data_IF_942089442281
#
_entry.id   IF_942089442281
#
_cell.length_a   1.000
_cell.length_b   1.000
_cell.length_c   1.000
_cell.angle_alpha   90.00
_cell.angle_beta   90.00
_cell.angle_gamma   90.00
#
_symmetry.space_group_name_H-M   'P 1'
#
loop_
_entity.id
_entity.type
_entity.pdbx_description
1 polymer ?
#
# COMPACT_ATOMS: atom_id res chain seq x y z
N UNK A 1 -8.61 36.20 21.17
CA UNK A 1 -8.59 35.54 20.25
C UNK A 1 -7.55 34.75 19.87
N UNK A 2 -6.12 34.18 20.33
CA UNK A 2 -5.28 33.61 19.84
C UNK A 2 -5.30 32.28 19.19
N UNK A 3 -5.19 32.91 17.30
CA UNK A 3 -4.56 32.23 16.33
C UNK A 3 -3.71 30.46 16.96
N UNK A 4 -4.00 29.19 17.47
CA UNK A 4 -3.36 28.72 17.81
C UNK A 4 -2.39 28.06 15.98
N UNK A 5 -1.06 28.55 16.17
CA UNK A 5 -0.21 27.95 14.82
C UNK A 5 -0.22 26.15 15.13
N UNK A 6 -1.38 25.57 14.14
CA UNK A 6 -0.98 24.26 13.97
C UNK A 6 0.37 24.07 13.38
N UNK A 7 1.37 23.45 14.58
CA UNK A 7 2.52 23.30 13.66
C UNK A 7 2.28 21.84 13.15
N UNK A 8 2.44 21.72 11.72
CA UNK A 8 2.07 20.65 11.04
C UNK A 8 3.47 19.34 11.03
N UNK A 9 2.69 18.39 12.25
CA UNK A 9 3.79 17.25 12.30
C UNK A 9 3.99 16.37 11.38
N UNK A 10 4.98 16.20 10.89
CA UNK A 10 4.62 15.41 10.04
C UNK A 10 4.95 14.01 9.79
N UNK A 11 3.96 12.83 10.56
CA UNK A 11 3.91 11.78 10.94
C UNK A 11 3.95 10.64 9.08
N UNK A 12 5.42 10.03 9.64
CA UNK A 12 5.41 9.09 8.70
C UNK A 12 5.05 8.17 7.98
N UNK A 13 4.02 7.30 9.35
CA UNK A 13 2.89 6.63 9.27
C UNK A 13 2.01 6.84 8.14
N UNK A 14 1.74 7.97 7.95
CA UNK A 14 0.64 8.74 6.63
C UNK A 14 1.38 7.51 5.15
N UNK A 15 3.03 7.50 5.07
CA UNK A 15 3.23 7.12 3.75
C UNK A 15 3.46 5.36 4.02
N UNK A 16 2.92 4.60 4.70
CA UNK A 16 3.45 3.27 4.77
C UNK A 16 2.42 2.47 3.57
N UNK A 17 1.58 3.08 3.58
CA UNK A 17 0.69 2.29 2.59
C UNK A 17 1.30 2.21 1.07
N UNK A 18 1.57 3.98 0.61
CA UNK A 18 2.32 3.35 -0.74
C UNK A 18 3.93 3.42 -1.19
N UNK A 19 4.30 3.46 0.22
CA UNK A 19 5.55 3.48 0.48
C UNK A 19 5.88 1.28 0.18
N UNK A 20 5.29 0.77 0.69
CA UNK A 20 5.00 -0.39 0.66
C UNK A 20 5.05 -1.27 -0.60
N UNK A 21 3.63 -0.53 -1.48
CA UNK A 21 3.24 -0.33 -2.62
C UNK A 21 4.30 -0.04 -3.62
N UNK A 22 5.28 0.87 -3.37
CA UNK A 22 6.54 1.61 -4.06
C UNK A 22 7.28 0.68 -3.99
N UNK A 23 7.89 0.16 -2.71
CA UNK A 23 9.29 -0.98 -2.84
C UNK A 23 8.92 -2.04 -3.30
N UNK A 24 7.68 -3.28 -3.09
CA UNK A 24 7.10 -4.01 -3.55
C UNK A 24 7.25 -3.76 -4.95
N UNK A 25 6.90 -2.70 -5.49
CA UNK A 25 6.44 -2.69 -7.55
C UNK A 25 8.23 -2.82 -7.59
N UNK A 26 9.12 -1.76 -7.63
CA UNK A 26 10.13 -1.48 -7.62
C UNK A 26 11.19 -3.44 -7.47
N UNK A 27 11.00 -3.93 -6.23
CA UNK A 27 11.37 -5.38 -6.18
C UNK A 27 11.05 -5.86 -7.29
N UNK A 28 9.95 -6.06 -7.16
CA UNK A 28 9.30 -7.51 -8.12
C UNK A 28 9.57 -6.53 -9.67
N UNK A 29 9.71 -5.75 -10.15
CA UNK A 29 10.23 -5.34 -11.47
C UNK A 29 11.21 -5.38 -11.96
N UNK A 30 12.29 -5.44 -10.66
CA UNK A 30 13.83 -5.59 -10.75
C UNK A 30 13.83 -7.59 -10.96
N UNK A 31 13.15 -8.28 -10.13
CA UNK A 31 13.36 -9.53 -9.95
C UNK A 31 12.61 -10.21 -10.91
N UNK A 32 11.48 -9.82 -11.54
CA UNK A 32 10.56 -10.87 -12.86
C UNK A 32 11.80 -10.23 -13.97
N UNK A 33 11.74 -9.04 -14.38
CA UNK A 33 12.33 -8.35 -15.12
C UNK A 33 13.76 -9.10 -15.74
N UNK A 34 14.78 -9.14 -14.89
CA UNK A 34 16.02 -10.07 -14.82
C UNK A 34 16.06 -11.37 -14.85
N UNK A 35 14.97 -11.95 -14.43
CA UNK A 35 14.89 -13.38 -14.21
C UNK A 35 14.27 -14.11 -16.16
N UNK A 36 13.14 -13.15 -16.33
CA UNK A 36 13.10 -13.06 -18.15
C UNK A 36 14.09 -13.08 -19.07
N UNK A 37 14.79 -11.56 -18.66
CA UNK A 37 16.16 -11.68 -19.58
C UNK A 37 16.92 -12.76 -19.37
N UNK A 38 17.47 -13.29 -17.84
CA UNK A 38 18.56 -14.00 -18.00
C UNK A 38 17.98 -15.79 -18.45
N UNK A 39 16.52 -15.70 -18.42
CA UNK A 39 15.80 -17.07 -18.86
C UNK A 39 15.92 -17.16 -20.31
N UNK A 40 15.89 -15.62 -20.87
CA UNK A 40 15.38 -15.96 -22.34
C UNK A 40 17.38 -15.69 -22.89
N UNK A 41 17.76 -15.12 -22.23
CA UNK A 41 19.31 -14.67 -22.69
C UNK A 41 20.25 -16.22 -22.56
N UNK A 42 19.97 -17.29 -21.94
CA UNK A 42 20.65 -18.42 -21.41
C UNK A 42 19.68 -19.52 -22.51
N UNK A 43 18.88 -19.01 -23.13
CA UNK A 43 18.30 -19.77 -24.15
C UNK A 43 19.43 -19.43 -25.27
N UNK A 44 20.02 -18.74 -25.64
CA UNK A 44 20.95 -18.30 -26.75
C UNK A 44 20.30 -17.72 -27.73
N UNK A 45 19.00 -16.45 -27.52
CA UNK A 45 18.25 -15.95 -27.93
C UNK A 45 19.02 -14.51 -28.48
N UNK A 46 18.96 -14.05 -29.35
CA UNK A 46 19.47 -12.87 -30.13
C UNK A 46 19.08 -11.52 -28.73
N UNK A 47 19.75 -10.42 -29.41
CA UNK A 47 19.60 -9.32 -28.31
C UNK A 47 17.97 -8.63 -28.57
N UNK A 48 17.99 -8.41 -29.37
CA UNK A 48 16.81 -8.16 -30.08
C UNK A 48 15.35 -8.50 -29.08
N UNK A 49 15.61 -10.15 -29.30
CA UNK A 49 14.42 -10.80 -28.56
C UNK A 49 14.33 -11.02 -27.30
N UNK A 50 15.77 -10.66 -26.70
CA UNK A 50 15.77 -10.58 -25.32
C UNK A 50 15.18 -9.20 -24.71
N UNK A 51 15.31 -8.32 -25.86
CA UNK A 51 14.46 -6.74 -25.29
C UNK A 51 13.24 -6.74 -25.77
N UNK A 52 12.86 -7.83 -26.62
CA UNK A 52 11.55 -7.73 -26.99
C UNK A 52 10.59 -8.39 -25.97
N UNK A 53 11.09 -9.20 -25.29
CA UNK A 53 10.57 -10.51 -23.85
C UNK A 53 10.80 -9.39 -22.91
N UNK A 54 11.90 -8.68 -22.66
CA UNK A 54 11.96 -7.93 -21.54
C UNK A 54 11.06 -6.86 -21.57
N UNK A 55 10.77 -5.89 -22.65
CA UNK A 55 9.79 -4.57 -23.04
C UNK A 55 8.09 -5.55 -22.63
N UNK A 56 8.32 -6.53 -23.20
CA UNK A 56 6.41 -7.10 -22.96
C UNK A 56 6.35 -7.47 -21.45
N UNK A 57 8.21 -8.16 -20.78
CA UNK A 57 7.87 -8.40 -19.46
C UNK A 57 7.30 -7.26 -18.37
N UNK A 58 8.24 -6.56 -18.90
CA UNK A 58 8.17 -5.23 -18.13
C UNK A 58 6.47 -4.42 -17.99
N UNK A 59 5.68 -4.64 -19.29
CA UNK A 59 4.29 -4.18 -19.49
C UNK A 59 3.23 -5.05 -18.81
N UNK A 60 3.59 -6.12 -19.19
CA UNK A 60 2.64 -6.94 -18.69
C UNK A 60 2.80 -6.81 -16.85
N UNK A 61 3.90 -7.18 -16.32
CA UNK A 61 4.26 -7.34 -15.05
C UNK A 61 3.64 -6.29 -14.52
N UNK A 62 3.76 -4.42 -14.92
CA UNK A 62 3.16 -3.11 -14.28
C UNK A 62 2.02 -3.26 -14.62
N UNK A 63 1.14 -3.77 -15.50
CA UNK A 63 -0.35 -3.67 -15.99
C UNK A 63 -1.02 -4.80 -14.55
N UNK A 64 -0.30 -5.98 -14.63
CA UNK A 64 -0.59 -7.29 -13.03
C UNK A 64 -0.24 -6.15 -11.72
N UNK A 65 0.64 -5.70 -11.36
CA UNK A 65 0.63 -4.77 -10.26
C UNK A 65 -0.33 -3.76 -9.96
N UNK A 66 -0.53 -3.19 -11.34
CA UNK A 66 -1.36 -2.22 -11.14
C UNK A 66 -2.82 -2.45 -10.71
N UNK A 67 -3.08 -3.96 -11.02
CA UNK A 67 -4.41 -4.19 -11.00
C UNK A 67 -4.62 -5.32 -10.11
N UNK A 68 -3.50 -5.83 -9.41
CA UNK A 68 -3.30 -6.76 -8.25
C UNK A 68 -3.54 -5.71 -6.97
N UNK A 69 -2.63 -4.67 -7.19
CA UNK A 69 -3.12 -3.35 -5.79
C UNK A 69 -4.40 -3.14 -5.75
N UNK A 70 -4.60 -2.63 -7.20
CA UNK A 70 -6.12 -1.91 -7.54
C UNK A 70 -7.34 -2.91 -6.85
N UNK A 71 -7.12 -4.50 -7.14
CA UNK A 71 -8.58 -5.47 -6.43
C UNK A 71 -8.06 -5.42 -4.93
N UNK A 72 -6.94 -5.38 -4.47
CA UNK A 72 -7.06 -5.84 -2.87
C UNK A 72 -7.17 -4.45 -2.37
N UNK A 73 -6.65 -3.43 -2.37
CA UNK A 73 -7.16 -2.01 -2.03
C UNK A 73 -8.71 -1.71 -2.01
N UNK A 74 -9.50 -2.19 -3.02
CA UNK A 74 -10.30 -2.34 -3.46
C UNK A 74 -11.45 -2.75 -2.67
N UNK A 75 -11.23 -4.06 -2.38
CA UNK A 75 -11.51 -4.87 -1.33
C UNK A 75 -11.56 -4.57 -0.51
N UNK A 76 -10.27 -3.51 0.13
CA UNK A 76 -10.02 -2.95 1.94
C UNK A 76 -11.61 -2.27 1.50
N UNK A 77 -11.52 -1.01 0.47
CA UNK A 77 -12.85 -0.22 0.85
C UNK A 77 -13.71 -0.46 1.19
N UNK A 78 -14.18 -1.64 0.11
CA UNK A 78 -15.36 -2.40 0.26
C UNK A 78 -15.79 -2.53 1.57
N UNK A 79 -15.07 -3.67 2.17
CA UNK A 79 -14.94 -3.96 3.71
C UNK A 79 -15.17 -2.92 4.50
N UNK A 80 -14.20 -1.76 4.72
CA UNK A 80 -14.41 -0.51 5.22
C UNK A 80 -15.71 0.11 4.83
N UNK A 81 -16.23 0.20 3.83
CA UNK A 81 -17.03 0.90 3.57
C UNK A 81 -18.64 -0.30 4.38
N UNK A 82 -18.82 -1.26 3.93
CA UNK A 82 -19.57 -2.27 4.24
C UNK A 82 -19.88 -2.35 6.20
N UNK A 83 -18.50 -2.13 6.66
CA UNK A 83 -18.62 -2.16 8.23
C UNK A 83 -18.97 -0.53 8.99
N UNK A 84 -18.70 0.88 8.01
CA UNK A 84 -19.23 1.73 8.55
C UNK A 84 -21.16 2.04 7.69
N UNK A 85 -21.44 1.21 6.79
CA UNK A 85 -22.65 0.90 6.72
C UNK A 85 -23.46 0.20 7.87
N UNK A 86 -22.97 -1.56 8.63
CA UNK A 86 -23.35 -1.79 9.45
C UNK A 86 -23.53 -0.30 11.25
N UNK A 87 -22.05 -0.45 10.86
CA UNK A 87 -22.18 0.49 12.30
C UNK A 87 -23.39 2.07 12.58
N UNK A 88 -23.65 2.30 10.93
CA UNK A 88 -24.58 3.75 11.30
C UNK A 88 -26.18 2.77 10.82
N UNK A 89 -26.34 1.46 11.05
CA UNK A 89 -27.76 0.96 11.24
C UNK A 89 -27.85 0.74 13.03
N UNK A 90 -26.74 -0.08 13.55
CA UNK A 90 -26.58 0.04 14.69
C UNK A 90 -26.64 0.88 15.90
N UNK A 91 -25.68 2.80 15.31
CA UNK A 91 -25.83 3.59 16.09
C UNK A 91 -27.43 4.33 15.69
N UNK A 92 -28.51 4.15 14.66
CA UNK A 92 -29.50 4.11 14.44
C UNK A 92 -30.67 3.50 15.64
N UNK A 93 -30.23 2.00 15.14
CA UNK A 93 -31.51 1.74 16.33
C UNK A 93 -30.92 0.84 17.51
N UNK A 94 -29.99 1.30 18.14
CA UNK A 94 -29.15 0.65 19.16
C UNK A 94 -28.02 2.16 20.22
N UNK A 95 -28.37 3.03 20.30
CA UNK A 95 -27.33 4.26 20.19
C UNK A 95 -27.13 4.37 22.18
N UNK A 96 -28.16 4.09 22.13
CA UNK A 96 -27.38 3.61 24.06
C UNK A 96 -26.88 2.36 24.64
N UNK A 97 -26.84 1.32 24.02
CA UNK A 97 -25.98 0.15 23.32
C UNK A 97 -24.11 0.45 23.17
N UNK A 98 -24.68 0.91 21.66
CA UNK A 98 -23.70 1.62 20.94
C UNK A 98 -22.56 2.62 22.15
N UNK A 99 -23.07 3.52 22.88
CA UNK A 99 -22.55 4.22 23.74
C UNK A 99 -21.80 3.76 25.07
N UNK A 100 -22.34 2.17 25.40
CA UNK A 100 -21.96 1.34 26.19
C UNK A 100 -20.39 0.66 25.93
N UNK A 101 -20.62 -0.04 24.27
CA UNK A 101 -19.18 -0.41 23.76
C UNK A 101 -18.29 0.65 23.67
N UNK A 102 -18.60 2.18 23.12
CA UNK A 102 -17.60 2.94 23.24
C UNK A 102 -17.05 3.27 24.58
N UNK A 103 -17.38 3.35 25.59
CA UNK A 103 -17.38 3.76 27.11
C UNK A 103 -16.37 2.24 27.48
N UNK A 104 -16.93 1.11 27.08
CA UNK A 104 -15.75 -0.33 27.03
C UNK A 104 -14.44 -0.15 26.45
N UNK A 105 -14.58 0.05 24.90
CA UNK A 105 -13.27 0.29 24.28
C UNK A 105 -12.27 1.28 25.36
N UNK A 106 -12.77 2.05 25.82
CA UNK A 106 -12.11 3.38 26.25
C UNK A 106 -11.20 3.09 27.93
N UNK A 107 -12.53 1.91 28.55
CA UNK A 107 -12.07 1.12 30.01
C UNK A 107 -11.06 0.71 29.98
N UNK A 108 -11.21 -0.35 28.93
CA UNK A 108 -9.86 -1.24 28.37
C UNK A 108 -8.74 -0.46 27.60
N UNK A 109 -8.78 0.43 27.58
CA UNK A 109 -7.26 1.20 27.72
C UNK A 109 -6.92 2.09 28.34
N UNK A 110 -7.78 1.84 29.72
CA UNK A 110 -7.16 2.28 31.48
C UNK A 110 -8.00 3.21 31.58
N UNK A 111 -9.37 3.90 30.84
CA UNK A 111 -9.79 5.03 31.45
C UNK A 111 -10.60 4.65 32.77
N UNK A 112 -10.84 5.00 33.55
CA UNK A 112 -12.22 4.25 34.62
C UNK A 112 -13.28 4.58 34.16
N UNK A 113 -14.66 3.63 34.34
CA UNK A 113 -15.46 3.49 33.71
C UNK A 113 -16.66 4.68 33.99
N UNK A 114 -16.47 5.25 34.79
CA UNK A 114 -17.08 6.95 35.20
C UNK A 114 -16.69 7.89 34.14
N UNK A 115 -15.11 8.27 33.71
CA UNK A 115 -14.55 9.35 32.82
C UNK A 115 -15.47 8.44 31.62
N UNK A 116 -15.06 7.11 31.36
CA UNK A 116 -15.08 6.74 30.09
C UNK A 116 -16.33 7.14 29.16
N UNK A 117 -17.77 6.79 30.13
CA UNK A 117 -19.19 7.30 29.70
C UNK A 117 -19.39 8.51 29.32
N UNK A 118 -18.32 9.09 30.17
CA UNK A 118 -18.58 10.83 29.59
C UNK A 118 -17.97 11.17 28.44
N UNK A 119 -16.62 10.67 28.16
CA UNK A 119 -16.05 10.68 26.98
C UNK A 119 -16.86 10.22 25.84
N UNK A 120 -17.46 8.69 25.90
CA UNK A 120 -18.21 8.24 24.92
C UNK A 120 -19.22 9.18 24.73
N UNK A 121 -20.30 9.44 25.53
CA UNK A 121 -21.13 10.51 25.61
C UNK A 121 -20.78 11.74 24.56
N UNK A 122 -19.46 12.47 24.91
CA UNK A 122 -19.30 13.43 24.16
C UNK A 122 -18.53 12.99 22.85
N UNK A 123 -18.08 12.30 22.42
CA UNK A 123 -17.51 11.79 21.14
C UNK A 123 -18.88 11.77 20.64
N UNK A 124 -19.68 10.61 20.77
CA UNK A 124 -21.07 10.32 19.81
C UNK A 124 -22.11 11.71 19.74
N UNK A 125 -21.80 13.00 20.88
CA UNK A 125 -22.67 14.07 20.46
C UNK A 125 -21.96 14.72 19.22
N UNK A 126 -20.76 14.17 19.58
CA UNK A 126 -20.56 15.41 18.33
C UNK A 126 -20.09 14.68 16.56
N UNK A 127 -19.91 13.34 16.79
CA UNK A 127 -19.37 12.55 15.82
C UNK A 127 -19.61 10.93 16.05
N UNK A 128 -21.24 10.04 16.10
CA UNK A 128 -20.87 9.36 16.53
C UNK A 128 -20.47 8.26 15.47
N UNK A 129 -20.46 8.32 14.19
CA UNK A 129 -19.79 7.28 13.18
C UNK A 129 -18.52 7.51 13.12
N UNK A 130 -18.25 8.87 12.98
CA UNK A 130 -16.27 8.71 13.61
C UNK A 130 -15.76 8.55 14.63
N UNK A 131 -16.39 8.58 15.66
CA UNK A 131 -15.73 8.16 17.06
C UNK A 131 -15.81 6.24 16.72
N UNK A 132 -16.60 6.00 16.57
CA UNK A 132 -16.70 4.33 16.52
C UNK A 132 -15.79 3.81 14.82
N UNK A 133 -15.87 4.59 13.99
CA UNK A 133 -15.69 4.18 12.76
C UNK A 133 -13.40 4.00 13.15
N UNK A 134 -13.44 5.13 14.12
CA UNK A 134 -11.67 5.20 14.50
C UNK A 134 -11.65 4.34 15.81
N UNK A 135 -12.15 4.35 16.83
CA UNK A 135 -12.18 3.72 17.85
C UNK A 135 -12.59 2.32 17.80
N UNK A 136 -13.56 1.94 17.66
CA UNK A 136 -13.67 0.48 17.42
C UNK A 136 -13.53 0.16 16.19
N UNK A 137 -13.56 0.26 14.58
CA UNK A 137 -13.18 -0.49 13.31
C UNK A 137 -11.57 -0.08 13.14
N UNK A 138 -11.14 1.17 13.93
CA UNK A 138 -9.63 1.22 13.14
C UNK A 138 -9.56 1.88 12.09
N UNK A 139 -10.55 2.52 11.47
CA UNK A 139 -10.67 3.46 10.26
C UNK A 139 -10.67 4.55 10.06
N UNK A 140 -9.23 4.67 9.83
CA UNK A 140 -8.59 6.23 10.18
C UNK A 140 -8.51 7.20 8.75
N UNK A 141 -8.16 8.16 8.57
CA UNK A 141 -8.17 8.91 7.30
C UNK A 141 -6.20 8.88 6.85
N UNK A 142 -5.35 8.13 7.46
CA UNK A 142 -3.98 7.72 7.62
C UNK A 142 -4.43 6.39 7.24
N UNK A 143 -5.52 5.76 7.70
CA UNK A 143 -5.67 4.10 7.10
C UNK A 143 -6.44 3.72 6.18
N UNK A 144 -7.28 5.24 5.37
CA UNK A 144 -8.38 4.74 4.46
C UNK A 144 -7.67 4.06 3.02
N UNK A 145 -8.51 3.16 2.55
CA UNK A 145 -7.89 2.85 0.87
C UNK A 145 -8.04 3.57 0.29
N UNK A 146 -7.05 3.39 -0.48
CA UNK A 146 -6.51 4.40 -1.62
C UNK A 146 -6.29 3.44 -3.24
N UNK A 147 -7.27 2.90 -3.69
CA UNK A 147 -7.12 1.92 -4.76
C UNK A 147 -6.42 2.24 -5.80
N UNK A 148 -6.65 3.47 -6.46
CA UNK A 148 -5.78 4.24 -7.63
C UNK A 148 -4.58 4.78 -7.20
N UNK A 149 -4.40 5.15 -5.85
CA UNK A 149 -3.14 5.88 -5.67
C UNK A 149 -1.76 4.55 -5.62
N UNK A 150 -2.84 3.17 -4.88
CA UNK A 150 -1.73 2.18 -4.60
C UNK A 150 -1.33 1.48 -6.39
N UNK A 151 -2.23 1.40 -7.40
CA UNK A 151 -2.18 0.76 -8.35
C UNK A 151 -1.20 1.59 -9.12
N UNK A 152 -1.17 2.89 -9.00
CA UNK A 152 -0.51 3.71 -10.28
C UNK A 152 0.85 4.00 -9.63
N UNK A 153 1.09 3.66 -8.15
CA UNK A 153 2.05 3.83 -7.57
C UNK A 153 3.32 2.55 -7.79
N UNK A 154 2.30 1.08 -7.76
CA UNK A 154 2.81 0.22 -7.92
C UNK A 154 3.03 -0.09 -9.46
N UNK A 155 2.46 0.59 -9.89
CA UNK A 155 2.90 0.01 -11.41
C UNK A 155 4.25 1.11 -12.24
N UNK A 156 4.09 2.34 -11.40
CA UNK A 156 5.53 3.11 -11.85
C UNK A 156 6.54 2.69 -11.13
N UNK A 157 6.89 2.14 -10.07
CA UNK A 157 7.90 1.44 -9.67
C UNK A 157 8.40 0.38 -9.85
N UNK A 158 7.32 -0.47 -10.44
CA UNK A 158 7.61 -1.84 -10.99
C UNK A 158 8.31 -1.18 -12.19
N UNK A 159 7.79 -0.62 -13.22
CA UNK A 159 8.11 -0.19 -14.86
C UNK A 159 9.74 0.60 -14.06
N UNK A 160 9.85 1.73 -13.26
CA UNK A 160 11.26 1.99 -12.65
C UNK A 160 12.39 0.83 -12.38
N UNK A 161 11.96 0.19 -11.75
CA UNK A 161 12.38 -1.69 -11.33
C UNK A 161 13.27 -2.37 -12.28
N UNK A 162 12.16 -2.21 -13.55
CA UNK A 162 12.53 -3.41 -14.31
C UNK A 162 13.24 -2.46 -15.41
N UNK A 163 13.55 -1.39 -15.98
CA UNK A 163 15.11 -0.48 -16.61
C UNK A 163 16.07 -0.26 -16.46
N UNK A 164 15.96 -0.60 -15.29
CA UNK A 164 17.76 -1.39 -14.61
C UNK A 164 18.32 -2.77 -15.55
N UNK A 165 17.37 -3.69 -15.13
CA UNK A 165 17.67 -5.06 -16.30
C UNK A 165 17.48 -4.81 -17.76
N UNK A 166 16.43 -4.25 -18.30
CA UNK A 166 16.68 -3.87 -19.74
C UNK A 166 18.05 -3.03 -20.03
N UNK A 167 18.22 -1.95 -19.40
CA UNK A 167 19.63 -0.95 -19.63
C UNK A 167 20.60 -1.93 -19.28
N UNK A 168 21.02 -2.74 -19.03
CA UNK A 168 21.80 -4.15 -18.85
C UNK A 168 22.17 -4.68 -19.85
N UNK A 169 21.00 -4.77 -20.70
CA UNK A 169 20.97 -5.76 -22.23
C UNK A 169 21.45 -5.07 -23.22
N UNK A 170 21.57 -3.40 -23.01
CA UNK A 170 22.06 -2.57 -24.17
C UNK A 170 23.63 -2.32 -23.80
N UNK A 171 23.72 -2.61 -22.36
CA UNK A 171 25.21 -2.06 -22.05
C UNK A 171 26.62 -3.24 -22.02
N UNK A 172 25.74 -4.79 -21.88
CA UNK A 172 26.40 -5.48 -21.43
C UNK A 172 27.09 -6.66 -22.69
N UNK A 173 28.24 -7.18 -23.13
CA UNK A 173 28.57 -7.33 -24.24
C UNK A 173 28.04 -9.22 -23.48
N UNK A 174 27.68 -9.71 -25.04
CA UNK A 174 26.44 -10.91 -24.46
C UNK A 174 27.28 -12.27 -23.72
N UNK A 175 28.90 -12.51 -23.95
CA UNK A 175 29.57 -13.25 -23.07
C UNK A 175 28.94 -12.99 -21.62
N UNK A 176 28.93 -11.81 -21.36
CA UNK A 176 28.82 -11.05 -19.32
C UNK A 176 27.16 -10.86 -19.41
N UNK A 177 26.26 -10.93 -20.20
CA UNK A 177 25.22 -10.85 -20.43
C UNK A 177 24.60 -11.36 -19.03
N UNK A 178 24.34 -12.56 -18.91
CA UNK A 178 23.40 -13.37 -17.47
C UNK A 178 24.29 -12.97 -16.40
N UNK A 179 25.06 -13.15 -16.36
CA UNK A 179 26.32 -12.71 -14.65
C UNK A 179 26.21 -10.92 -14.54
N UNK A 180 26.05 -9.86 -15.64
CA UNK A 180 26.05 -8.69 -15.34
C UNK A 180 24.92 -8.47 -15.16
N UNK A 181 23.60 -8.84 -15.65
CA UNK A 181 22.31 -8.53 -15.40
C UNK A 181 21.78 -9.25 -13.82
N UNK A 182 22.34 -9.80 -13.41
CA UNK A 182 22.19 -10.85 -11.99
C UNK A 182 22.84 -10.58 -10.90
N UNK A 183 24.05 -9.98 -11.41
CA UNK A 183 24.72 -8.96 -10.35
C UNK A 183 24.27 -7.74 -9.82
N UNK A 184 24.24 -6.88 -11.35
CA UNK A 184 23.53 -5.52 -10.97
C UNK A 184 22.06 -5.89 -10.10
N UNK A 185 21.37 -7.00 -10.64
CA UNK A 185 19.73 -6.65 -10.01
C UNK A 185 20.28 -7.12 -8.37
N UNK A 186 21.09 -7.95 -8.02
CA UNK A 186 21.30 -8.29 -6.97
C UNK A 186 21.64 -6.87 -5.69
N UNK A 187 22.93 -6.28 -6.69
CA UNK A 187 23.40 -5.18 -5.83
C UNK A 187 22.33 -3.87 -5.93
N UNK A 188 21.26 -4.20 -6.86
CA UNK A 188 20.20 -2.84 -6.91
C UNK A 188 19.07 -3.35 -5.38
N UNK A 189 18.35 -4.91 -5.82
CA UNK A 189 18.12 -5.02 -4.18
C UNK A 189 18.46 -4.90 -3.34
N UNK A 190 19.94 -5.14 -3.05
CA UNK A 190 20.45 -4.67 -1.72
C UNK A 190 20.54 -3.43 -1.16
N UNK A 191 20.36 -2.53 -2.30
CA UNK A 191 20.19 -0.87 -2.28
C UNK A 191 18.83 -0.68 -1.96
N UNK A 192 18.05 -0.86 -2.30
CA UNK A 192 16.49 -0.55 -1.71
C UNK A 192 16.00 -1.54 -0.59
N UNK A 193 16.72 -2.57 -0.13
CA UNK A 193 16.47 -2.87 1.20
C UNK A 193 16.12 -4.30 1.08
#
# INVERSE_FOLDING_TARGET
>A
MSRLRQHPESHLVSRIGWLRAAVLGANDGIVSTASLIVGVASASAATSEVLIAGVAGLVAGAMSMAAGEYVSVSSQSDTEQADLARERAELAGQPDLEREELARIYTERGVSADLARQVAAQLMGHDALAAHARDELGISEVTAARPIQAALTSAATFSLGAIMPLVMVLLMPRAFLVAGVSIASLAFLALLG
#
